data_IF_055456436948
#
_entry.id   IF_055456436948
#
_cell.length_a   1.000
_cell.length_b   1.000
_cell.length_c   1.000
_cell.angle_alpha   90.00
_cell.angle_beta   90.00
_cell.angle_gamma   90.00
#
_symmetry.space_group_name_H-M   'P 1'
#
loop_
_entity.id
_entity.type
_entity.pdbx_description
1 polymer ?
#
# COMPACT_ATOMS: atom_id res chain seq x y z
N UNK A 1 3.40 0.71 61.35
CA UNK A 1 2.71 0.03 60.14
C UNK A 1 1.85 1.08 59.93
N UNK A 2 0.91 2.19 60.71
CA UNK A 2 0.50 3.43 60.39
C UNK A 2 0.94 4.11 58.92
N UNK A 3 2.00 4.66 58.75
CA UNK A 3 2.81 5.16 58.42
C UNK A 3 3.23 5.02 56.57
N UNK A 4 3.26 2.92 56.68
CA UNK A 4 3.44 2.36 55.44
C UNK A 4 2.27 2.55 54.68
N UNK A 5 0.85 1.61 55.35
CA UNK A 5 -0.46 2.07 55.55
C UNK A 5 -0.65 3.26 54.14
N UNK A 6 -0.34 4.23 54.91
CA UNK A 6 -0.59 5.75 54.15
C UNK A 6 -0.17 5.20 52.72
N UNK A 7 1.30 5.16 52.83
CA UNK A 7 1.93 5.47 51.73
C UNK A 7 1.55 4.13 50.71
N UNK A 8 1.18 3.22 50.75
CA UNK A 8 0.40 2.06 50.18
C UNK A 8 -1.06 2.50 49.80
N UNK A 9 -1.71 3.13 50.52
CA UNK A 9 -3.05 3.79 50.10
C UNK A 9 -2.88 5.33 48.98
N UNK A 10 -1.09 5.72 49.18
CA UNK A 10 -1.30 6.85 48.38
C UNK A 10 -0.91 6.67 46.99
N UNK A 11 0.19 5.68 46.87
CA UNK A 11 0.46 4.78 45.96
C UNK A 11 -0.48 4.20 45.22
N UNK A 12 -1.68 3.41 45.31
CA UNK A 12 -2.71 2.66 44.83
C UNK A 12 -3.46 3.97 44.73
N UNK A 13 -3.71 4.91 45.27
CA UNK A 13 -4.85 6.10 44.15
C UNK A 13 -3.81 7.01 43.07
N UNK A 14 -2.56 7.07 43.31
CA UNK A 14 -1.74 7.88 41.98
C UNK A 14 -1.88 6.99 40.88
N UNK A 15 -1.68 5.35 41.23
CA UNK A 15 -2.26 4.44 39.67
C UNK A 15 -3.72 4.15 39.41
N UNK A 16 -4.48 4.90 40.06
CA UNK A 16 -5.80 4.62 39.61
C UNK A 16 -6.49 5.67 39.17
N UNK A 17 -5.70 6.85 39.21
CA UNK A 17 -6.14 8.65 38.80
C UNK A 17 -5.64 7.95 37.22
N UNK A 18 -4.27 7.37 36.75
CA UNK A 18 -3.65 7.72 35.74
C UNK A 18 -4.80 6.98 34.74
N UNK A 19 -5.62 6.37 34.62
CA UNK A 19 -6.54 5.78 34.15
C UNK A 19 -7.79 6.53 33.29
N UNK A 20 -7.47 7.74 32.98
CA UNK A 20 -8.61 8.63 32.10
C UNK A 20 -8.21 8.43 30.49
N UNK A 21 -8.68 7.41 30.32
CA UNK A 21 -8.31 7.13 28.61
C UNK A 21 -10.00 7.73 28.04
N UNK A 22 -9.47 8.98 27.50
CA UNK A 22 -10.90 9.49 26.25
C UNK A 22 -10.82 8.04 25.14
N UNK A 23 -12.31 7.78 25.16
CA UNK A 23 -13.02 6.74 24.21
C UNK A 23 -12.96 7.78 22.81
N UNK A 24 -11.91 6.93 21.73
CA UNK A 24 -11.58 7.96 20.30
C UNK A 24 -13.07 7.87 19.39
N UNK A 25 -13.33 9.11 19.39
CA UNK A 25 -14.50 9.70 19.14
C UNK A 25 -13.81 9.84 17.40
N UNK A 26 -14.11 9.45 16.11
CA UNK A 26 -13.64 9.25 15.06
C UNK A 26 -14.60 10.21 14.67
N UNK A 27 -14.62 11.34 13.53
CA UNK A 27 -15.35 12.04 12.80
C UNK A 27 -15.15 11.99 10.96
N UNK A 28 -16.10 11.51 10.79
CA UNK A 28 -15.73 11.53 8.92
C UNK A 28 -14.59 12.38 8.55
N UNK A 29 -14.06 11.84 7.19
CA UNK A 29 -13.23 12.72 6.72
C UNK A 29 -14.26 13.69 5.85
N UNK A 30 -13.24 15.12 5.51
CA UNK A 30 -13.93 16.17 5.18
C UNK A 30 -12.82 16.72 3.85
N UNK A 31 -12.65 15.77 3.55
CA UNK A 31 -11.29 16.14 2.18
C UNK A 31 -10.22 16.77 2.73
N UNK A 32 -9.38 16.50 3.62
CA UNK A 32 -8.36 17.61 4.28
C UNK A 32 -7.46 16.44 4.43
N UNK A 33 -7.46 15.22 3.89
CA UNK A 33 -5.89 14.43 3.90
C UNK A 33 -4.83 14.92 2.90
N UNK A 34 -3.48 14.69 3.33
CA UNK A 34 -2.39 15.61 3.03
C UNK A 34 -1.50 13.91 2.25
N UNK A 35 -1.30 14.00 0.90
CA UNK A 35 -0.57 12.82 0.69
C UNK A 35 0.98 13.05 0.09
N UNK A 36 1.83 12.09 0.57
CA UNK A 36 3.32 12.21 0.34
C UNK A 36 4.13 12.59 -0.71
N UNK A 37 2.78 11.94 -1.72
CA UNK A 37 3.02 12.17 -3.64
C UNK A 37 1.23 12.48 -3.60
N UNK A 38 1.38 13.17 -5.14
CA UNK A 38 0.34 13.34 -6.00
C UNK A 38 -0.37 11.89 -7.04
N UNK A 39 1.26 11.59 -7.62
CA UNK A 39 1.35 10.78 -8.54
C UNK A 39 2.05 9.28 -7.95
N UNK A 40 1.82 8.00 -7.95
CA UNK A 40 2.79 7.13 -7.61
C UNK A 40 2.87 6.66 -9.00
N UNK A 41 4.75 6.96 -9.28
CA UNK A 41 5.16 6.14 -10.31
C UNK A 41 5.57 4.79 -9.93
N UNK A 42 5.17 3.99 -10.50
CA UNK A 42 5.57 2.40 -10.12
C UNK A 42 6.67 2.01 -11.26
N UNK A 43 7.85 0.97 -11.13
CA UNK A 43 8.52 0.64 -11.64
C UNK A 43 8.38 -0.40 -13.36
N UNK A 44 8.68 -0.44 -14.40
CA UNK A 44 8.71 -0.61 -15.40
C UNK A 44 8.67 -2.45 -15.01
N UNK A 45 7.24 -2.79 -15.21
CA UNK A 45 6.72 -4.24 -15.17
C UNK A 45 7.28 -5.16 -16.40
N UNK A 46 8.02 -6.17 -16.08
CA UNK A 46 8.24 -7.16 -17.33
C UNK A 46 7.30 -8.63 -16.95
N UNK A 47 6.73 -9.08 -18.31
CA UNK A 47 6.33 -10.40 -18.71
C UNK A 47 6.96 -11.32 -17.24
N UNK A 48 6.18 -12.01 -16.54
CA UNK A 48 6.75 -13.38 -15.63
C UNK A 48 7.51 -12.37 -14.69
N UNK A 49 7.59 -11.30 -14.00
CA UNK A 49 8.43 -10.78 -12.98
C UNK A 49 7.73 -9.65 -12.33
N UNK A 50 7.62 -10.38 -10.78
CA UNK A 50 6.77 -9.30 -9.98
C UNK A 50 7.55 -7.95 -9.60
N UNK A 51 6.78 -7.08 -9.29
CA UNK A 51 6.91 -5.93 -9.13
C UNK A 51 7.32 -5.35 -8.36
N UNK A 52 7.92 -4.08 -8.36
CA UNK A 52 8.35 -3.69 -6.45
C UNK A 52 7.31 -2.76 -6.33
N UNK A 53 6.58 -3.49 -4.59
CA UNK A 53 6.01 -3.10 -3.78
C UNK A 53 6.29 -1.30 -3.60
N UNK A 54 5.58 -0.25 -3.67
CA UNK A 54 5.56 1.01 -3.40
C UNK A 54 5.34 1.67 -2.26
N UNK A 55 5.36 2.75 -1.46
CA UNK A 55 4.80 3.01 -0.39
C UNK A 55 3.86 4.66 -0.60
N UNK A 56 3.01 5.22 -0.30
CA UNK A 56 2.19 6.24 -0.28
C UNK A 56 2.04 6.29 1.10
N UNK A 57 2.72 7.75 2.37
CA UNK A 57 2.12 7.83 3.19
C UNK A 57 0.80 8.85 3.01
N UNK A 58 -0.47 8.94 3.54
CA UNK A 58 -0.87 9.73 3.93
C UNK A 58 -1.23 10.17 5.53
N UNK A 59 -1.69 11.52 5.24
CA UNK A 59 -1.42 12.24 6.95
C UNK A 59 -2.70 12.70 7.17
N UNK A 60 -2.88 12.79 8.29
CA UNK A 60 -4.09 13.36 9.15
C UNK A 60 -3.50 14.60 10.01
N UNK A 61 -3.29 16.13 9.14
CA UNK A 61 -2.96 16.98 10.10
C UNK A 61 -3.24 17.85 10.98
N UNK A 62 -4.64 17.11 11.08
CA UNK A 62 -5.79 17.78 11.70
C UNK A 62 -5.52 17.47 13.20
N UNK A 63 -6.48 18.16 13.96
CA UNK A 63 -6.28 18.01 15.74
C UNK A 63 -7.29 16.89 16.20
N UNK A 64 -8.14 16.15 14.95
CA UNK A 64 -9.15 14.87 15.83
C UNK A 64 -8.97 13.71 14.47
N UNK A 65 -9.07 12.86 15.51
CA UNK A 65 -9.09 11.43 14.97
C UNK A 65 -10.12 11.32 13.84
N UNK A 66 -9.74 11.25 12.90
CA UNK A 66 -10.42 11.14 11.08
C UNK A 66 -10.65 9.47 11.20
N UNK A 67 -11.99 9.06 10.30
CA UNK A 67 -12.76 8.30 9.77
C UNK A 67 -12.75 7.89 8.32
N UNK A 68 -11.88 7.81 7.21
CA UNK A 68 -12.18 7.51 6.06
C UNK A 68 -12.91 6.65 5.55
N UNK A 69 -14.51 7.10 5.09
CA UNK A 69 -15.04 6.16 5.21
C UNK A 69 -15.15 4.95 3.94
N UNK A 70 -14.72 5.32 2.65
CA UNK A 70 -14.15 4.40 1.71
C UNK A 70 -12.46 5.11 1.32
N UNK A 71 -11.55 4.29 0.85
CA UNK A 71 -10.87 3.73 0.35
C UNK A 71 -10.97 2.43 -0.60
N UNK A 72 -10.63 2.72 -2.07
CA UNK A 72 -10.64 2.14 -3.15
C UNK A 72 -10.03 2.97 -4.68
N UNK A 73 -9.71 1.54 -5.15
CA UNK A 73 -9.17 1.83 -6.28
C UNK A 73 -10.55 2.06 -7.71
N UNK A 74 -9.76 3.42 -8.38
CA UNK A 74 -10.79 3.88 -9.32
C UNK A 74 -11.41 2.95 -10.33
N UNK A 75 -11.10 1.83 -10.97
CA UNK A 75 -10.99 0.70 -11.43
C UNK A 75 -11.81 -0.23 -10.42
N UNK A 76 -11.78 -0.23 -9.22
CA UNK A 76 -12.29 -1.41 -8.29
C UNK A 76 -11.74 -2.81 -8.63
N UNK A 77 -12.67 -3.67 -8.48
CA UNK A 77 -12.04 -5.53 -9.16
C UNK A 77 -11.29 -5.22 -10.41
N UNK A 78 -11.44 -4.32 -11.32
CA UNK A 78 -10.95 -4.61 -12.57
C UNK A 78 -9.56 -4.22 -12.72
N UNK A 79 -9.38 -3.71 -11.31
CA UNK A 79 -7.97 -2.71 -11.39
C UNK A 79 -6.95 -3.59 -11.31
N UNK A 80 -5.57 -3.93 -11.85
CA UNK A 80 -4.47 -3.97 -11.70
C UNK A 80 -3.64 -4.04 -11.06
N UNK A 81 -3.83 -3.18 -9.80
CA UNK A 81 -2.92 -2.99 -8.65
C UNK A 81 -3.32 -2.88 -7.43
N UNK A 82 -3.05 -3.81 -6.47
CA UNK A 82 -3.33 -4.41 -5.23
C UNK A 82 -2.88 -3.52 -4.05
N UNK A 83 -3.61 -3.40 -3.29
CA UNK A 83 -3.65 -2.24 -2.10
C UNK A 83 -3.38 -2.89 -0.30
N UNK A 84 -2.18 -2.44 0.60
CA UNK A 84 -2.29 -2.77 1.48
C UNK A 84 -2.60 -1.95 2.81
N UNK A 85 -3.47 -1.34 3.26
CA UNK A 85 -3.52 -0.31 3.93
C UNK A 85 -3.49 -0.51 5.50
N UNK A 86 -2.20 0.03 5.98
CA UNK A 86 -1.46 -0.07 7.17
C UNK A 86 -1.45 -1.56 7.89
N UNK A 87 -1.35 -2.55 6.94
CA UNK A 87 -1.74 -4.08 7.17
C UNK A 87 -2.76 -4.85 6.95
N UNK A 88 -3.64 -3.96 6.43
CA UNK A 88 -4.97 -4.38 6.16
C UNK A 88 -4.87 -4.71 4.75
N UNK A 89 -5.61 -5.98 4.46
CA UNK A 89 -5.76 -6.47 3.10
C UNK A 89 -7.38 -6.21 2.69
N UNK A 90 -8.23 -5.61 3.16
CA UNK A 90 -9.80 -5.43 2.75
C UNK A 90 -10.34 -6.70 3.15
N UNK A 91 -11.34 -7.43 2.79
CA UNK A 91 -12.37 -8.22 3.16
C UNK A 91 -12.88 -9.28 1.75
N UNK A 92 -12.87 -10.59 1.58
CA UNK A 92 -13.55 -11.34 0.71
C UNK A 92 -13.20 -11.14 -0.32
N UNK A 93 -14.49 -11.00 -1.63
CA UNK A 93 -14.09 -10.80 -2.67
C UNK A 93 -13.26 -9.44 -3.01
N UNK A 94 -13.62 -8.49 -2.46
CA UNK A 94 -12.61 -7.26 -2.31
C UNK A 94 -11.38 -6.69 -1.85
N UNK A 95 -11.03 -7.95 -1.65
CA UNK A 95 -9.18 -8.16 -0.74
C UNK A 95 -8.20 -7.19 -1.64
N UNK A 96 -7.68 -6.17 -1.22
CA UNK A 96 -6.59 -5.67 -1.28
C UNK A 96 -6.93 -4.73 -2.67
N UNK A 97 -8.22 -3.89 -2.56
CA UNK A 97 -8.91 -3.09 -3.90
C UNK A 97 -9.99 -2.04 -3.11
N UNK A 98 -10.30 -2.88 -2.26
CA UNK A 98 -11.38 -1.86 -1.49
C UNK A 98 -11.49 -2.04 0.37
N UNK A 99 -11.67 -0.99 0.81
CA UNK A 99 -11.59 -0.83 1.94
C UNK A 99 -12.66 0.10 2.77
N UNK A 100 -12.68 -0.04 4.30
CA UNK A 100 -14.02 0.75 4.53
C UNK A 100 -13.75 1.11 5.81
N UNK A 101 -14.04 2.47 6.62
CA UNK A 101 -13.76 2.44 7.52
C UNK A 101 -12.52 2.96 8.22
N UNK A 102 -11.63 3.35 7.80
CA UNK A 102 -10.16 3.45 7.66
C UNK A 102 -10.20 4.31 8.88
N UNK A 103 -9.77 3.98 10.12
CA UNK A 103 -9.21 4.54 11.18
C UNK A 103 -7.81 5.47 11.09
N UNK A 104 -7.69 7.16 11.11
CA UNK A 104 -6.43 7.42 11.00
C UNK A 104 -6.56 8.77 12.07
N UNK A 105 -5.49 8.61 13.24
CA UNK A 105 -5.81 9.41 14.56
C UNK A 105 -4.62 10.92 14.05
N UNK A 106 -5.61 11.74 14.95
CA UNK A 106 -5.02 13.35 15.07
C UNK A 106 -3.42 13.22 14.72
N UNK A 107 -3.42 14.26 13.92
CA UNK A 107 -1.62 14.73 13.67
C UNK A 107 -0.73 13.59 13.34
N UNK A 108 -1.12 12.32 12.84
CA UNK A 108 -0.69 10.82 12.29
C UNK A 108 -0.86 10.58 10.81
N UNK A 109 0.01 9.60 10.43
CA UNK A 109 0.17 9.06 9.17
C UNK A 109 -0.11 7.74 8.88
N UNK A 110 -0.50 6.75 8.24
CA UNK A 110 -0.58 5.30 8.06
C UNK A 110 -0.07 4.95 6.12
N UNK A 111 0.40 4.27 6.29
CA UNK A 111 1.06 3.48 4.71
C UNK A 111 -0.16 2.89 4.23
N UNK A 112 0.03 2.92 3.11
CA UNK A 112 -0.52 2.60 1.79
C UNK A 112 0.75 1.68 1.29
N UNK A 113 0.54 0.68 0.93
CA UNK A 113 1.51 -0.19 -0.11
C UNK A 113 0.80 -0.93 -1.51
N UNK A 114 1.28 -0.69 -2.41
CA UNK A 114 1.18 -0.31 -3.60
C UNK A 114 1.66 -1.43 -4.62
N UNK A 115 1.41 -2.59 -5.11
CA UNK A 115 2.14 -3.36 -5.70
C UNK A 115 0.93 -3.57 -7.12
N UNK A 116 1.82 -4.27 -8.04
CA UNK A 116 1.19 -4.51 -9.61
C UNK A 116 0.41 -6.21 -9.45
N UNK A 117 -0.64 -6.56 -9.80
CA UNK A 117 -0.82 -7.68 -10.21
C UNK A 117 -0.99 -7.71 -11.37
N UNK A 118 -0.24 -7.54 -12.70
CA UNK A 118 -0.56 -7.14 -13.73
C UNK A 118 -0.21 -8.75 -14.70
N UNK A 119 -1.19 -9.39 -15.28
CA UNK A 119 -0.89 -10.56 -15.86
C UNK A 119 -0.68 -9.50 -17.47
N UNK A 120 0.61 -9.62 -17.75
CA UNK A 120 0.97 -9.39 -18.91
C UNK A 120 0.43 -9.98 -20.30
N UNK A 121 0.89 -11.24 -20.40
CA UNK A 121 0.10 -12.14 -21.68
C UNK A 121 -1.20 -11.75 -22.05
N UNK A 122 -2.73 -10.86 -21.15
CA UNK A 122 -3.06 -10.51 -21.99
C UNK A 122 -3.17 -9.35 -22.49
N UNK A 123 -2.01 -8.80 -21.92
CA UNK A 123 -2.24 -7.25 -22.62
C UNK A 123 -1.13 -6.95 -23.98
N UNK A 124 -0.30 -7.96 -24.06
CA UNK A 124 0.89 -7.55 -24.92
C UNK A 124 0.68 -8.27 -26.39
N UNK A 125 -0.89 -8.87 -26.46
CA UNK A 125 -1.46 -9.19 -27.49
C UNK A 125 -1.67 -8.48 -28.73
N UNK A 126 -1.72 -6.82 -27.89
CA UNK A 126 -1.93 -5.87 -28.67
C UNK A 126 -0.55 -4.58 -29.04
N UNK A 127 0.20 -4.89 -28.14
CA UNK A 127 1.25 -3.85 -28.03
C UNK A 127 2.45 -4.27 -27.09
N UNK A 128 3.76 -3.75 -27.58
CA UNK A 128 4.79 -4.28 -26.97
C UNK A 128 5.14 -3.47 -26.11
N UNK A 129 4.41 -2.29 -25.74
CA UNK A 129 4.25 -1.19 -24.41
C UNK A 129 3.13 -0.48 -24.25
N UNK A 130 2.83 -0.85 -23.28
CA UNK A 130 1.90 0.28 -23.04
C UNK A 130 1.89 1.01 -21.58
N UNK A 131 0.97 1.92 -21.34
CA UNK A 131 0.53 2.63 -19.88
C UNK A 131 -0.72 2.58 -19.09
N UNK A 132 -0.49 1.53 -18.23
CA UNK A 132 -1.40 1.51 -16.69
C UNK A 132 -1.39 2.38 -16.22
N UNK A 133 -2.64 3.04 -15.99
CA UNK A 133 -2.80 4.12 -14.70
C UNK A 133 -4.69 3.70 -14.38
N UNK A 134 -4.33 4.00 -12.75
CA UNK A 134 -5.63 3.98 -12.08
C UNK A 134 -5.02 5.06 -10.90
N UNK A 135 -6.33 5.41 -10.40
CA UNK A 135 -6.47 6.39 -9.15
C UNK A 135 -6.73 5.44 -7.81
N UNK A 136 -6.46 5.99 -6.72
CA UNK A 136 -6.55 5.40 -5.50
C UNK A 136 -7.81 6.64 -4.86
N UNK A 137 -8.83 5.95 -4.97
CA UNK A 137 -10.20 7.23 -4.19
C UNK A 137 -10.34 7.30 -2.71
N UNK A 138 -10.42 8.42 -2.15
CA UNK A 138 -10.15 8.94 -1.19
C UNK A 138 -11.43 9.48 -0.48
N UNK A 139 -12.45 8.64 0.20
CA UNK A 139 -13.88 9.03 0.47
C UNK A 139 -14.98 9.26 -0.95
N UNK A 140 -16.33 10.33 -1.34
CA UNK A 140 -16.90 9.61 -2.23
C UNK A 140 -17.41 11.34 -1.98
N UNK A 141 -17.94 12.25 -3.54
CA UNK A 141 -18.64 12.93 -3.63
C UNK A 141 -18.13 14.81 -3.46
N UNK A 142 -18.48 15.33 -2.70
CA UNK A 142 -17.68 16.80 -2.12
C UNK A 142 -16.10 16.42 -1.96
N UNK A 143 -16.16 15.41 -0.51
CA UNK A 143 -14.79 15.11 -0.04
C UNK A 143 -13.83 14.18 -0.98
N UNK A 144 -14.44 13.78 -2.07
CA UNK A 144 -13.38 12.87 -2.84
C UNK A 144 -11.61 13.33 -2.97
N UNK A 145 -10.96 12.88 -2.44
CA UNK A 145 -9.42 13.07 -3.01
C UNK A 145 -8.94 12.00 -3.74
N UNK A 146 -8.14 12.23 -4.75
CA UNK A 146 -7.42 11.03 -5.39
C UNK A 146 -5.97 10.93 -5.10
N UNK A 147 -5.25 10.21 -5.51
CA UNK A 147 -3.89 10.03 -5.77
C UNK A 147 -3.86 9.00 -7.02
N UNK A 148 -3.37 9.47 -7.84
CA UNK A 148 -2.88 8.57 -9.34
C UNK A 148 -1.93 7.86 -9.34
N UNK A 149 -2.00 6.89 -10.15
CA UNK A 149 -1.64 5.38 -10.16
C UNK A 149 -1.15 5.29 -11.10
N UNK A 150 0.45 5.13 -11.73
CA UNK A 150 1.03 4.97 -13.08
C UNK A 150 1.91 3.99 -13.04
N UNK A 151 2.15 2.74 -14.14
CA UNK A 151 3.12 1.66 -14.36
C UNK A 151 3.21 1.51 -15.89
N UNK A 152 4.13 2.04 -16.14
CA UNK A 152 4.64 1.47 -17.60
C UNK A 152 5.12 -0.31 -18.12
N UNK A 153 4.29 -0.79 -19.06
CA UNK A 153 3.97 -2.28 -19.04
C UNK A 153 5.13 -2.53 -20.33
N UNK A 154 6.07 -3.14 -20.30
CA UNK A 154 7.18 -3.86 -21.53
C UNK A 154 7.09 -5.40 -21.22
N UNK A 155 6.92 -5.40 -22.89
CA UNK A 155 7.76 -6.51 -22.88
C UNK A 155 9.14 -7.13 -22.96
N UNK A 156 9.24 -8.22 -22.72
CA UNK A 156 10.63 -8.35 -22.56
C UNK A 156 10.67 -10.41 -22.66
N UNK A 157 11.96 -9.94 -23.46
CA UNK A 157 12.50 -11.84 -23.95
C UNK A 157 13.56 -11.60 -22.90
N UNK A 158 13.59 -12.76 -21.78
CA UNK A 158 14.58 -12.73 -20.99
C UNK A 158 15.56 -14.29 -21.91
N UNK A 159 16.95 -14.04 -21.81
CA UNK A 159 17.84 -15.09 -22.27
C UNK A 159 18.32 -15.13 -21.24
N UNK A 160 18.74 -16.55 -20.77
CA UNK A 160 19.05 -17.30 -19.93
C UNK A 160 20.40 -18.02 -20.45
N UNK A 161 21.80 -17.86 -19.77
CA UNK A 161 22.68 -18.52 -20.37
C UNK A 161 22.73 -20.31 -20.46
N UNK A 162 22.63 -20.36 -21.65
CA UNK A 162 22.90 -22.18 -21.92
C UNK A 162 24.52 -22.33 -21.43
N UNK A 163 24.49 -23.67 -21.37
CA UNK A 163 25.75 -24.68 -21.07
C UNK A 163 25.43 -25.37 -22.08
N UNK A 164 26.70 -25.60 -22.87
CA UNK A 164 26.45 -26.73 -24.34
C UNK A 164 28.29 -27.04 -24.04
N UNK A 165 28.54 -28.36 -24.73
CA UNK A 165 29.69 -29.06 -24.88
C UNK A 165 30.40 -28.40 -26.17
N UNK A 166 31.63 -27.96 -26.05
CA UNK A 166 32.23 -27.82 -26.97
C UNK A 166 32.79 -29.24 -27.74
N UNK A 167 32.33 -29.40 -28.75
CA UNK A 167 32.60 -30.59 -29.42
C UNK A 167 34.35 -30.84 -30.26
N UNK A 168 34.94 -29.74 -30.35
CA UNK A 168 36.28 -29.70 -30.69
C UNK A 168 37.35 -29.84 -29.58
N UNK A 169 36.55 -28.95 -28.15
CA UNK A 169 38.00 -29.13 -26.51
C UNK A 169 36.77 -30.19 -25.87
N UNK A 170 35.60 -30.17 -26.07
CA UNK A 170 35.48 -31.58 -24.74
C UNK A 170 35.28 -30.84 -23.66
N UNK A 171 34.94 -29.27 -23.49
CA UNK A 171 34.89 -28.39 -22.32
C UNK A 171 33.53 -28.20 -22.44
N UNK A 172 32.69 -27.91 -21.29
CA UNK A 172 31.69 -27.00 -21.01
C UNK A 172 31.99 -25.45 -21.27
N UNK A 173 30.97 -25.31 -22.58
CA UNK A 173 31.50 -23.92 -22.32
C UNK A 173 29.99 -22.81 -21.99
N UNK A 174 29.77 -21.60 -21.19
CA UNK A 174 28.86 -21.23 -21.11
C UNK A 174 28.67 -19.83 -22.03
N UNK A 175 27.35 -20.07 -21.79
CA UNK A 175 27.19 -18.68 -23.38
C UNK A 175 27.18 -17.18 -22.34
N UNK A 176 27.77 -16.47 -22.88
CA UNK A 176 27.76 -15.20 -22.25
C UNK A 176 27.62 -13.90 -23.17
N UNK A 177 26.44 -13.26 -23.05
CA UNK A 177 26.05 -12.02 -23.41
C UNK A 177 26.91 -10.86 -23.42
N UNK A 178 27.83 -10.48 -24.86
CA UNK A 178 28.77 -9.56 -24.71
C UNK A 178 28.09 -8.31 -25.03
#
# INVERSE_FOLDING_TARGET
>A
MKRISILVAALSLLIFWSSCRTDFNFEPSTGNLEFSKDTVYLDTVFSNIGSSTYNLKVYNRSNNDILIPTLRLGQGQNSMYRLNVDGLTGSGGMAGKEFENIELLAKDSMYIFIETTIDIETLVSSETQFLYTDVIEFDSGANLQTVDLVTLVKDAVFIYPQRFLDNQTGEYVIETLV
#
